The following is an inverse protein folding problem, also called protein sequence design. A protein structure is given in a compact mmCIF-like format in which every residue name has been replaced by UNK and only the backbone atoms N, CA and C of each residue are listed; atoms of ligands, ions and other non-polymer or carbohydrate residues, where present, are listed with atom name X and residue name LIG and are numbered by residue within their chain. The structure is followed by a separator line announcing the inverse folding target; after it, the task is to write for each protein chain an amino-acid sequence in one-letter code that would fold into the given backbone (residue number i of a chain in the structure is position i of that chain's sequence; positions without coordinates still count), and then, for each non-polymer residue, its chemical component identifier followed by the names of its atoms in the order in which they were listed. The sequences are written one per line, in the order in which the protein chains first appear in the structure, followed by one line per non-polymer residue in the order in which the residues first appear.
data_IF_940035023436
#
_entry.id   IF_940035023436
#
_cell.length_a   1.000
_cell.length_b   1.000
_cell.length_c   1.000
_cell.angle_alpha   90.00
_cell.angle_beta   90.00
_cell.angle_gamma   90.00
#
_symmetry.space_group_name_H-M   'P 1'
#
loop_
_entity.id
_entity.type
_entity.pdbx_description
1 polymer ?
#
# COMPACT_ATOMS: atom_id res chain seq x y z
N UNK A 1 28.94 16.47 -11.04
CA UNK A 1 28.24 16.56 -10.03
C UNK A 1 29.13 15.58 -9.12
N UNK A 2 29.36 15.99 -8.18
CA UNK A 2 30.40 15.82 -7.53
C UNK A 2 29.64 14.42 -6.39
N UNK A 3 31.12 13.33 -6.34
CA UNK A 3 30.11 11.79 -5.84
C UNK A 3 29.53 12.07 -4.63
N UNK A 4 30.34 13.02 -3.36
CA UNK A 4 29.13 13.80 -2.45
C UNK A 4 28.10 14.27 -2.37
N UNK A 5 27.55 14.79 -3.56
CA UNK A 5 26.21 15.49 -3.69
C UNK A 5 25.50 14.10 -4.33
N UNK A 6 25.52 13.05 -4.57
CA UNK A 6 25.00 12.12 -4.91
C UNK A 6 24.29 10.96 -4.11
N UNK A 7 25.55 10.73 -2.95
CA UNK A 7 25.47 10.66 -1.83
C UNK A 7 24.14 11.03 -0.92
N UNK A 8 24.30 12.40 -1.12
CA UNK A 8 23.50 12.99 0.10
C UNK A 8 22.19 13.09 -0.90
N UNK A 9 21.43 13.13 -1.92
CA UNK A 9 20.34 13.24 -2.59
C UNK A 9 19.79 11.72 -2.51
N UNK A 10 20.30 10.83 -2.46
CA UNK A 10 20.51 9.05 -2.02
C UNK A 10 19.76 8.68 -0.72
N UNK A 11 20.34 9.43 0.38
CA UNK A 11 20.48 9.37 1.49
C UNK A 11 19.02 9.87 1.53
N UNK A 12 18.48 10.78 1.24
CA UNK A 12 17.28 12.03 1.25
C UNK A 12 15.88 11.16 0.58
N UNK A 13 16.23 10.43 -0.45
CA UNK A 13 15.43 9.79 -1.33
C UNK A 13 14.99 8.52 -0.16
N UNK A 14 16.27 8.03 -0.07
CA UNK A 14 15.47 6.21 0.90
C UNK A 14 15.10 6.57 2.45
N UNK A 15 14.99 7.98 3.16
CA UNK A 15 14.76 8.63 4.48
C UNK A 15 13.03 8.77 3.53
N UNK A 16 12.68 9.72 2.45
CA UNK A 16 11.38 9.57 2.49
C UNK A 16 10.97 8.46 2.47
N UNK A 17 11.27 7.28 1.51
CA UNK A 17 10.47 6.08 1.34
C UNK A 17 10.33 5.32 2.48
N UNK A 18 11.32 4.85 3.13
CA UNK A 18 10.36 4.37 4.89
C UNK A 18 9.52 5.28 5.57
N UNK A 19 9.50 6.43 5.45
CA UNK A 19 8.45 7.62 6.53
C UNK A 19 7.41 7.14 5.44
N UNK A 20 7.18 6.65 4.32
CA UNK A 20 5.79 6.74 3.15
C UNK A 20 5.35 5.05 3.77
N UNK A 21 6.36 4.24 3.62
CA UNK A 21 5.77 2.74 3.63
C UNK A 21 5.38 3.22 5.43
N UNK A 22 6.18 3.72 6.27
CA UNK A 22 4.81 3.35 7.73
C UNK A 22 4.12 4.21 7.66
N UNK A 23 3.71 5.54 6.87
CA UNK A 23 2.42 5.98 6.95
C UNK A 23 1.54 4.80 6.09
N UNK A 24 1.70 4.21 5.41
CA UNK A 24 0.77 3.07 4.61
C UNK A 24 0.48 2.25 5.30
N UNK A 25 1.55 2.55 5.72
CA UNK A 25 1.17 0.77 7.19
C UNK A 25 0.36 1.19 8.26
N UNK A 26 0.58 1.84 9.01
CA UNK A 26 -0.37 2.90 10.02
C UNK A 26 -1.76 2.67 9.17
N UNK A 27 -1.96 3.52 8.18
CA UNK A 27 -3.31 4.07 7.92
C UNK A 27 -3.67 2.99 7.54
N UNK A 28 -3.28 1.87 7.30
CA UNK A 28 -3.72 0.35 6.88
C UNK A 28 -4.59 -0.15 8.45
N UNK A 29 -3.84 0.30 9.59
CA UNK A 29 -4.42 -0.34 11.00
C UNK A 29 -5.39 0.70 11.25
N UNK A 30 -5.30 1.92 10.83
CA UNK A 30 -6.74 3.14 11.34
C UNK A 30 -7.80 2.74 11.08
N UNK A 31 -8.06 1.35 10.21
CA UNK A 31 -9.29 1.03 9.58
C UNK A 31 -9.37 -0.30 9.94
N UNK A 32 -9.56 -0.78 11.22
CA UNK A 32 -9.80 -2.62 11.92
C UNK A 32 -11.62 -2.64 11.59
N UNK A 33 -10.91 -4.40 10.67
CA UNK A 33 -12.68 -4.92 10.91
C UNK A 33 -13.20 -5.59 11.52
N UNK A 34 -14.21 -4.81 12.07
CA UNK A 34 -15.08 -5.26 12.99
C UNK A 34 -16.32 -6.21 12.49
N UNK A 35 -16.38 -7.67 12.91
CA UNK A 35 -17.06 -8.59 12.43
C UNK A 35 -19.07 -8.48 12.33
N UNK A 36 -18.77 -7.79 13.71
CA UNK A 36 -20.20 -7.56 14.39
C UNK A 36 -20.83 -6.42 13.40
N UNK A 37 -20.14 -5.64 12.68
CA UNK A 37 -20.54 -4.21 12.36
C UNK A 37 -20.75 -4.44 10.50
N UNK A 38 -21.68 -3.77 10.10
CA UNK A 38 -22.19 -3.79 8.24
C UNK A 38 -21.61 -2.78 8.20
N UNK A 39 -20.61 -2.84 6.90
CA UNK A 39 -19.63 -1.29 6.56
C UNK A 39 -20.34 -0.96 5.10
N UNK A 40 -20.77 0.09 5.08
CA UNK A 40 -20.94 0.78 3.55
C UNK A 40 -19.80 0.87 2.50
N UNK A 41 -19.90 1.94 1.50
CA UNK A 41 -18.91 1.67 0.70
C UNK A 41 -17.55 2.72 1.10
N UNK A 42 -17.92 3.75 1.57
CA UNK A 42 -16.50 4.43 2.47
C UNK A 42 -15.67 3.19 2.88
N UNK A 43 -15.94 2.61 3.74
CA UNK A 43 -15.17 1.65 4.21
C UNK A 43 -14.93 0.51 3.59
N UNK A 44 -15.62 0.24 2.21
CA UNK A 44 -15.28 0.00 1.43
C UNK A 44 -13.89 -0.14 0.69
N UNK A 45 -13.79 1.24 0.15
CA UNK A 45 -12.85 1.91 -0.93
C UNK A 45 -11.26 1.57 -0.18
N UNK A 46 -11.66 1.55 1.86
CA UNK A 46 -10.35 2.07 2.74
C UNK A 46 -9.92 0.57 3.06
N UNK A 47 -10.85 -0.27 2.90
CA UNK A 47 -10.63 -1.55 3.32
C UNK A 47 -9.94 -2.46 1.96
N UNK A 48 -10.68 -1.66 1.40
CA UNK A 48 -10.18 -2.61 -0.28
C UNK A 48 -8.84 -1.67 -0.72
N UNK A 49 -8.39 -0.49 -0.72
CA UNK A 49 -6.95 0.01 -0.62
C UNK A 49 -6.12 -0.29 0.45
N UNK A 50 -6.60 -0.47 1.41
CA UNK A 50 -5.60 -0.98 2.19
C UNK A 50 -4.81 -2.25 2.33
N UNK A 51 -6.05 -3.03 1.78
CA UNK A 51 -6.13 -4.94 1.87
C UNK A 51 -4.46 -5.45 1.45
N UNK A 52 -4.08 -4.93 0.11
CA UNK A 52 -2.65 -5.78 -0.25
C UNK A 52 -1.99 -5.61 1.26
N UNK A 53 -1.58 -4.06 1.85
CA UNK A 53 -1.01 -4.43 3.09
C UNK A 53 -1.31 -4.74 4.25
N UNK A 54 -2.78 -4.87 4.40
CA UNK A 54 -2.85 -5.86 5.28
C UNK A 54 -2.91 -7.24 5.24
N UNK A 55 -2.54 -7.84 4.29
CA UNK A 55 -2.56 -9.03 3.81
C UNK A 55 -1.03 -9.84 4.82
N UNK A 56 -0.65 -8.63 4.38
CA UNK A 56 1.29 -9.31 5.27
C UNK A 56 0.56 -9.35 6.47
N UNK A 57 -0.11 -9.05 7.45
CA UNK A 57 -0.79 -8.99 8.87
C UNK A 57 -1.19 -10.76 8.44
N UNK A 58 -1.96 -10.95 8.00
CA UNK A 58 -2.84 -11.96 7.51
C UNK A 58 -1.97 -13.25 7.57
N UNK A 59 -0.84 -13.20 7.11
CA UNK A 59 0.12 -14.18 7.41
C UNK A 59 0.21 -14.64 8.55
N UNK A 60 0.30 -13.67 9.54
CA UNK A 60 0.66 -14.05 10.64
C UNK A 60 -0.26 -14.13 11.94
N UNK A 61 -1.96 -14.59 11.38
CA UNK A 61 -3.06 -14.21 12.17
C UNK A 61 -4.34 -14.68 11.22
N UNK A 62 -4.74 -15.59 12.02
CA UNK A 62 -5.95 -16.35 11.73
C UNK A 62 -6.96 -15.56 11.42
N UNK A 63 -7.01 -14.47 12.50
CA UNK A 63 -8.14 -13.66 13.11
C UNK A 63 -8.12 -12.27 12.26
N UNK A 64 -6.95 -12.20 11.55
CA UNK A 64 -7.15 -10.90 11.02
C UNK A 64 -7.59 -10.85 9.51
N UNK A 65 -8.71 -10.27 8.97
CA UNK A 65 -9.53 -10.23 7.87
C UNK A 65 -9.16 -9.14 7.10
N UNK A 66 -9.05 -9.58 5.40
CA UNK A 66 -8.83 -8.45 4.67
C UNK A 66 -9.95 -7.97 4.09
N UNK A 67 -11.31 -8.39 4.57
CA UNK A 67 -12.84 -8.04 3.90
C UNK A 67 -13.47 -7.81 5.14
N UNK A 68 -14.61 -7.17 5.40
CA UNK A 68 -15.38 -7.10 6.21
C UNK A 68 -16.59 -8.73 5.90
N UNK A 69 -16.97 -9.85 6.91
CA UNK A 69 -17.88 -10.53 6.96
C UNK A 69 -19.23 -10.07 6.17
N UNK A 70 -19.78 -8.97 6.93
CA UNK A 70 -20.72 -8.76 7.00
C UNK A 70 -20.59 -7.21 6.15
N UNK A 71 -21.58 -6.94 5.53
CA UNK A 71 -21.36 -5.96 4.42
C UNK A 71 -22.58 -5.77 3.46
N UNK A 72 -22.58 -4.22 3.02
CA UNK A 72 -23.90 -3.65 1.70
C UNK A 72 -23.21 -4.22 0.78
N UNK A 73 -23.39 -4.45 -0.30
CA UNK A 73 -23.35 -4.54 -1.54
C UNK A 73 -22.38 -3.80 -2.38
N UNK A 74 -23.07 -2.15 -1.58
CA UNK A 74 -22.01 -1.28 -2.08
C UNK A 74 -20.80 -1.36 -1.46
N UNK A 75 -20.53 -1.60 0.08
CA UNK A 75 -18.90 -2.10 0.31
C UNK A 75 -18.08 -3.01 -0.83
N UNK A 76 -19.16 -3.86 -1.03
CA UNK A 76 -18.67 -5.13 -2.09
C UNK A 76 -17.82 -4.63 -3.35
N UNK A 77 -18.33 -3.65 -3.58
CA UNK A 77 -18.08 -2.73 -5.09
C UNK A 77 -17.01 -2.30 -5.10
N UNK A 78 -17.00 -1.06 -3.98
CA UNK A 78 -15.90 -0.34 -3.82
C UNK A 78 -14.79 -0.56 -2.59
N UNK A 79 -14.81 -2.38 -2.03
CA UNK A 79 -13.67 -2.64 -1.84
C UNK A 79 -12.81 -3.37 -2.70
N UNK A 80 -13.74 -3.99 -4.04
CA UNK A 80 -12.72 -4.48 -5.38
C UNK A 80 -12.30 -3.04 -6.44
N UNK A 81 -12.82 -1.73 -6.21
CA UNK A 81 -12.49 -0.94 -6.87
C UNK A 81 -11.18 -0.10 -6.19
N UNK A 82 -10.98 -0.17 -4.59
CA UNK A 82 -9.85 0.24 -3.88
C UNK A 82 -8.69 -1.15 -4.43
N UNK A 83 -8.76 -1.89 -4.42
CA UNK A 83 -7.78 -3.09 -4.84
C UNK A 83 -7.23 -2.74 -5.85
N UNK A 84 -8.21 -2.67 -6.47
CA UNK A 84 -7.68 -2.57 -8.19
C UNK A 84 -6.80 -1.40 -7.87
N UNK A 85 -7.24 -0.06 -7.97
CA UNK A 85 -6.29 1.31 -7.66
C UNK A 85 -5.26 0.84 -7.16
N UNK A 86 -4.96 0.25 -5.74
CA UNK A 86 -4.07 -0.21 -5.15
C UNK A 86 -2.61 -0.72 -5.61
N UNK A 87 -3.51 -2.08 -6.23
CA UNK A 87 -2.74 -2.86 -7.11
C UNK A 87 -1.97 -1.90 -8.51
N UNK A 88 -2.61 -1.22 -9.18
CA UNK A 88 -2.24 -0.43 -10.05
C UNK A 88 -0.94 0.33 -9.78
N UNK A 89 -1.14 1.09 -8.71
CA UNK A 89 -0.47 1.86 -7.97
C UNK A 89 1.02 1.33 -7.45
N UNK A 90 0.98 0.20 -7.42
CA UNK A 90 2.03 -0.67 -6.68
C UNK A 90 3.02 -1.35 -7.93
N UNK A 91 2.35 -2.33 -9.21
CA UNK A 91 2.52 -2.36 -10.04
C UNK A 91 3.28 -1.17 -10.85
N UNK A 92 2.52 0.16 -10.64
CA UNK A 92 3.43 1.13 -11.51
C UNK A 92 4.84 1.50 -10.59
N UNK A 93 4.94 1.73 -9.37
CA UNK A 93 5.77 1.65 -8.65
C UNK A 93 7.15 1.18 -8.67
N UNK A 94 7.02 -0.30 -8.71
CA UNK A 94 7.44 -1.40 -9.25
C UNK A 94 8.08 -0.87 -10.46
N UNK A 95 7.58 -1.17 -11.72
CA UNK A 95 7.99 -0.26 -12.83
C UNK A 95 8.85 0.37 -12.76
N UNK A 96 8.69 1.97 -12.32
CA UNK A 96 9.01 3.00 -12.34
C UNK A 96 10.93 2.47 -11.47
N UNK A 97 10.21 2.10 -10.58
CA UNK A 97 11.95 1.67 -9.48
C UNK A 97 12.58 0.66 -10.28
N UNK A 98 12.50 -0.42 -11.15
CA UNK A 98 13.05 -1.16 -12.13
C UNK A 98 13.69 -0.32 -13.08
N UNK A 99 12.87 0.63 -13.87
CA UNK A 99 13.47 1.36 -14.90
C UNK A 99 14.29 3.07 -14.55
N UNK A 100 14.40 3.04 -13.52
CA UNK A 100 15.34 3.69 -12.66
C UNK A 100 16.68 3.02 -12.22
N UNK A 101 17.03 1.95 -11.84
CA UNK A 101 17.73 0.96 -11.36
C UNK A 101 18.50 0.89 -12.92
N UNK A 102 17.62 0.34 -14.19
CA UNK A 102 18.02 0.15 -14.85
C UNK A 102 18.88 1.47 -15.65
N UNK A 103 18.36 2.74 -14.87
CA UNK A 103 19.11 4.00 -15.74
C UNK A 103 20.26 4.27 -15.05
N UNK A 104 20.33 3.93 -14.13
CA UNK A 104 21.59 3.98 -13.27
C UNK A 104 22.91 3.35 -13.62
N UNK A 105 22.38 1.78 -14.26
CA UNK A 105 23.48 1.47 -14.52
C UNK A 105 23.88 1.36 -15.31
N UNK A 106 23.02 2.24 -16.68
CA UNK A 106 24.06 2.60 -18.27
C UNK A 106 24.93 3.65 -18.36
N UNK A 107 24.70 4.42 -16.51
CA UNK A 107 25.39 5.80 -16.55
C UNK A 107 26.45 5.57 -15.90
N UNK A 108 27.17 4.52 -15.37
CA UNK A 108 28.24 4.28 -14.50
C UNK A 108 29.14 3.13 -15.07
#
# INVERSE_FOLDING_TARGET
MTEKENAGKTGCYTESLYVKIIVIFAFALLFPINIEHEYGWFMGLMHGTFAPYYSIFTLFSDTALCKAPLHTAAYGIWWWIGLAISLYYIVMAIVLTIRQIYRRQKTA
#
